data_IF_967770289761
#
_entry.id   IF_967770289761
#
_cell.length_a   1.000
_cell.length_b   1.000
_cell.length_c   1.000
_cell.angle_alpha   90.00
_cell.angle_beta   90.00
_cell.angle_gamma   90.00
#
_symmetry.space_group_name_H-M   'P 1'
#
loop_
_entity.id
_entity.type
_entity.pdbx_description
1 polymer ?
#
# COMPACT_ATOMS: atom_id res chain seq x y z
N UNK A 1 57.61 -64.92 36.23
CA UNK A 1 57.73 -64.12 35.72
C UNK A 1 56.49 -63.16 35.46
N UNK A 2 55.38 -62.82 36.24
CA UNK A 2 54.25 -61.98 35.72
C UNK A 2 54.61 -60.48 35.77
N UNK A 3 53.87 -59.85 34.81
CA UNK A 3 54.35 -58.59 34.50
C UNK A 3 53.28 -57.27 35.23
N UNK A 4 54.04 -56.96 35.68
CA UNK A 4 53.39 -55.15 36.63
C UNK A 4 52.19 -54.82 36.10
N UNK A 5 51.23 -54.90 36.35
CA UNK A 5 50.33 -53.76 35.83
C UNK A 5 49.91 -52.44 35.85
N UNK A 6 50.51 -51.92 35.24
CA UNK A 6 50.21 -50.10 35.83
C UNK A 6 49.00 -49.82 35.43
N UNK A 7 48.67 -49.01 36.86
CA UNK A 7 47.13 -48.53 37.11
C UNK A 7 46.70 -47.66 35.83
N UNK A 8 45.56 -47.76 35.08
CA UNK A 8 44.85 -46.79 34.26
C UNK A 8 44.44 -45.45 34.86
N UNK A 9 44.99 -44.40 34.68
CA UNK A 9 44.29 -43.20 35.15
C UNK A 9 43.16 -42.78 35.18
N UNK A 10 42.32 -42.55 36.03
CA UNK A 10 40.48 -41.98 35.89
C UNK A 10 40.88 -41.16 34.74
N UNK A 11 40.12 -41.26 33.93
CA UNK A 11 39.40 -40.49 33.01
C UNK A 11 38.53 -39.75 33.46
N UNK A 12 38.38 -38.50 34.12
CA UNK A 12 37.56 -38.02 35.02
C UNK A 12 36.39 -37.46 33.66
N UNK A 13 35.00 -37.90 33.57
CA UNK A 13 34.11 -37.34 32.77
C UNK A 13 34.55 -35.55 32.59
N UNK A 14 34.50 -35.52 30.72
CA UNK A 14 34.86 -34.19 31.15
C UNK A 14 33.44 -33.66 30.73
N UNK A 15 33.68 -32.19 31.90
CA UNK A 15 32.38 -31.77 32.14
C UNK A 15 31.62 -31.15 31.17
N UNK A 16 30.35 -31.51 30.89
CA UNK A 16 29.59 -30.38 29.50
C UNK A 16 29.81 -29.14 30.06
N UNK A 17 29.60 -28.17 28.89
CA UNK A 17 29.59 -27.08 29.19
C UNK A 17 28.29 -26.52 29.42
N UNK A 18 28.18 -25.70 31.06
CA UNK A 18 27.11 -25.04 31.46
C UNK A 18 26.12 -24.60 29.88
N UNK A 19 24.80 -24.15 29.68
CA UNK A 19 24.07 -23.82 28.96
C UNK A 19 23.74 -22.56 29.21
N UNK A 20 23.23 -21.46 28.61
CA UNK A 20 23.95 -20.07 27.89
C UNK A 20 22.22 -20.12 28.86
N UNK A 21 22.49 -19.34 30.71
CA UNK A 21 21.15 -18.40 30.35
C UNK A 21 20.59 -17.15 29.82
N UNK A 22 19.86 -16.90 29.59
CA UNK A 22 18.97 -15.84 28.59
C UNK A 22 18.66 -14.49 29.85
N UNK A 23 19.10 -13.63 29.37
CA UNK A 23 19.30 -12.51 30.49
C UNK A 23 18.29 -11.46 30.07
N UNK A 24 17.93 -10.77 30.65
CA UNK A 24 17.06 -9.74 30.90
C UNK A 24 16.71 -8.57 29.95
N UNK A 25 17.92 -8.43 29.38
CA UNK A 25 18.01 -7.29 27.96
C UNK A 25 17.90 -8.31 26.96
N UNK A 26 18.25 -9.71 26.82
CA UNK A 26 18.13 -9.99 25.66
C UNK A 26 16.41 -10.35 26.08
N UNK A 27 15.57 -10.75 26.52
CA UNK A 27 14.03 -10.77 26.51
C UNK A 27 13.22 -9.39 26.32
N UNK A 28 13.84 -8.38 26.71
CA UNK A 28 13.56 -6.80 26.12
C UNK A 28 13.96 -6.45 24.75
N UNK A 29 14.74 -7.04 23.63
CA UNK A 29 15.25 -6.93 22.73
C UNK A 29 14.36 -7.90 21.99
N UNK A 30 14.15 -9.03 22.16
CA UNK A 30 12.90 -9.92 21.92
C UNK A 30 11.42 -9.25 21.79
N UNK A 31 11.23 -8.69 22.72
CA UNK A 31 9.71 -8.00 22.90
C UNK A 31 10.04 -7.28 22.06
N UNK A 32 10.64 -6.32 22.11
CA UNK A 32 10.71 -4.79 21.15
C UNK A 32 10.68 -5.28 20.03
N UNK A 33 11.80 -6.41 19.32
CA UNK A 33 11.84 -7.36 17.78
C UNK A 33 10.38 -7.64 17.51
N UNK A 34 9.78 -8.59 18.21
CA UNK A 34 8.31 -8.88 18.36
C UNK A 34 7.43 -7.87 17.95
N UNK A 35 7.27 -6.83 18.80
CA UNK A 35 6.59 -5.47 18.79
C UNK A 35 6.56 -4.93 17.30
N UNK A 36 7.63 -4.20 16.87
CA UNK A 36 8.20 -3.96 15.66
C UNK A 36 7.48 -4.70 14.66
N UNK A 37 7.98 -5.82 14.67
CA UNK A 37 7.72 -6.77 13.57
C UNK A 37 5.70 -7.23 13.70
N UNK A 38 5.19 -7.33 14.88
CA UNK A 38 3.89 -7.03 15.08
C UNK A 38 3.32 -5.57 14.41
N UNK A 39 3.48 -4.71 14.58
CA UNK A 39 2.81 -2.97 14.33
C UNK A 39 3.21 -3.00 12.85
N UNK A 40 4.38 -3.48 12.05
CA UNK A 40 4.81 -3.98 10.69
C UNK A 40 4.07 -4.63 9.94
N UNK A 41 3.74 -5.54 10.31
CA UNK A 41 2.38 -6.45 10.21
C UNK A 41 1.14 -5.76 10.15
N UNK A 42 0.57 -5.09 10.96
CA UNK A 42 -0.29 -4.67 11.20
C UNK A 42 -0.88 -3.48 10.21
N UNK A 43 0.07 -2.90 10.20
CA UNK A 43 -0.09 -1.79 8.98
C UNK A 43 0.08 -2.25 7.55
N UNK A 44 0.94 -3.11 7.61
CA UNK A 44 1.07 -3.48 6.04
C UNK A 44 -0.07 -4.13 5.66
N UNK A 45 -0.76 -5.38 6.19
CA UNK A 45 -1.98 -5.84 5.75
C UNK A 45 -3.09 -5.14 6.26
N UNK A 46 -3.57 -4.15 6.70
CA UNK A 46 -4.98 -3.15 6.70
C UNK A 46 -5.38 -2.35 5.53
N UNK A 47 -6.14 -3.21 4.99
CA UNK A 47 -6.80 -2.34 3.79
C UNK A 47 -5.68 -2.64 2.39
N UNK A 48 -5.63 -4.01 1.88
CA UNK A 48 -4.90 -4.48 1.17
C UNK A 48 -5.86 -4.73 0.10
N UNK A 49 -6.94 -5.26 0.33
CA UNK A 49 -8.02 -4.93 -0.91
C UNK A 49 -8.38 -3.41 -0.54
N UNK A 50 -7.27 -2.31 -0.92
CA UNK A 50 -7.68 -0.91 -1.05
C UNK A 50 -8.64 -0.77 -2.15
N UNK A 51 -8.61 -1.42 -3.03
CA UNK A 51 -9.29 -1.52 -4.50
C UNK A 51 -10.68 -2.07 -4.58
N UNK A 52 -10.73 -3.27 -3.51
CA UNK A 52 -12.00 -3.96 -3.51
C UNK A 52 -12.31 -4.64 -5.09
N UNK A 53 -11.19 -5.58 -5.41
CA UNK A 53 -10.99 -5.86 -6.40
C UNK A 53 -11.67 -4.92 -7.61
N UNK A 54 -11.49 -4.02 -8.02
CA UNK A 54 -11.85 -3.21 -9.26
C UNK A 54 -10.67 -3.37 -10.37
N UNK A 55 -9.35 -3.79 -9.63
CA UNK A 55 -8.72 -4.20 -10.59
C UNK A 55 -7.71 -3.12 -11.81
N UNK A 56 -8.62 -2.04 -11.47
CA UNK A 56 -7.73 -0.85 -12.58
C UNK A 56 -6.88 -0.48 -12.02
N UNK A 57 -6.19 -0.27 -13.59
CA UNK A 57 -4.38 -0.44 -13.63
C UNK A 57 -4.13 1.36 -13.29
N UNK A 58 -3.10 1.48 -12.72
CA UNK A 58 -2.27 2.71 -11.75
C UNK A 58 -3.09 3.91 -12.95
N UNK A 59 -2.92 3.91 -14.38
CA UNK A 59 -3.19 5.17 -15.33
C UNK A 59 -4.94 5.07 -15.43
N UNK A 60 -5.60 4.14 -15.11
CA UNK A 60 -6.97 4.03 -15.21
C UNK A 60 -7.34 4.79 -13.79
N UNK A 61 -7.00 4.54 -12.88
CA UNK A 61 -6.80 5.16 -11.64
C UNK A 61 -6.76 6.86 -11.84
N UNK A 62 -5.83 7.77 -12.98
CA UNK A 62 -5.93 8.97 -13.14
C UNK A 62 -6.94 9.50 -13.69
N UNK A 63 -7.62 8.50 -14.78
CA UNK A 63 -8.75 8.97 -15.40
C UNK A 63 -9.92 9.28 -14.39
N UNK A 64 -10.08 8.12 -13.45
CA UNK A 64 -10.72 8.59 -12.09
C UNK A 64 -10.66 10.03 -11.46
N UNK A 65 -9.73 9.84 -11.51
CA UNK A 65 -9.18 11.16 -10.34
C UNK A 65 -9.45 12.67 -11.12
N UNK A 66 -9.36 12.52 -12.66
CA UNK A 66 -9.56 13.67 -13.44
C UNK A 66 -10.90 13.66 -13.46
N UNK A 67 -12.11 12.57 -13.69
CA UNK A 67 -13.14 13.01 -13.57
C UNK A 67 -14.08 13.35 -12.30
N UNK A 68 -13.23 13.01 -11.53
CA UNK A 68 -13.81 13.44 -9.95
C UNK A 68 -13.36 14.83 -9.61
N UNK A 69 -12.52 15.77 -10.50
CA UNK A 69 -12.30 17.06 -10.08
C UNK A 69 -12.44 18.14 -11.05
N UNK A 70 -13.02 17.63 -12.52
CA UNK A 70 -13.81 18.74 -13.76
C UNK A 70 -14.49 18.74 -12.72
N UNK A 71 -15.78 19.98 -13.33
CA UNK A 71 -17.51 19.85 -13.28
C UNK A 71 -17.56 20.59 -14.66
N UNK A 72 -19.47 20.22 -14.67
CA UNK A 72 -20.00 20.78 -15.41
C UNK A 72 -19.77 22.04 -16.33
N UNK A 73 -20.03 22.42 -16.83
CA UNK A 73 -19.50 23.96 -18.02
C UNK A 73 -21.36 23.67 -18.41
N UNK A 74 -21.60 24.76 -17.89
CA UNK A 74 -22.96 25.27 -17.81
C UNK A 74 -23.62 26.23 -19.26
N UNK A 75 -22.40 26.19 -20.27
CA UNK A 75 -22.59 26.78 -21.82
C UNK A 75 -21.38 26.68 -22.56
N UNK A 76 -21.98 27.19 -23.87
CA UNK A 76 -21.17 26.59 -25.30
C UNK A 76 -19.92 27.80 -25.01
N UNK A 77 -20.12 29.12 -23.96
CA UNK A 77 -19.02 29.95 -23.74
C UNK A 77 -18.09 29.04 -22.76
N UNK A 78 -18.34 28.39 -21.77
CA UNK A 78 -17.73 28.11 -21.12
C UNK A 78 -17.06 26.76 -21.17
N UNK A 79 -17.13 26.01 -21.96
CA UNK A 79 -16.88 25.00 -22.76
C UNK A 79 -15.28 25.57 -23.44
N UNK A 80 -15.87 26.54 -24.20
CA UNK A 80 -14.74 26.83 -25.40
C UNK A 80 -13.88 27.68 -24.84
N UNK A 81 -14.20 28.43 -23.14
CA UNK A 81 -12.75 29.23 -23.32
C UNK A 81 -12.00 28.03 -21.95
N UNK A 82 -10.97 27.77 -22.88
CA UNK A 82 -10.04 26.70 -22.38
C UNK A 82 -9.24 27.13 -21.38
N UNK A 83 -9.03 28.58 -20.99
CA UNK A 83 -8.38 29.56 -19.63
C UNK A 83 -8.76 29.08 -18.26
N UNK A 84 -9.90 29.23 -18.77
CA UNK A 84 -11.36 29.43 -17.43
C UNK A 84 -12.08 27.96 -17.38
N UNK A 85 -12.31 27.05 -18.26
CA UNK A 85 -13.41 25.91 -18.86
C UNK A 85 -13.32 24.64 -17.34
N UNK A 86 -13.97 25.15 -16.64
CA UNK A 86 -14.43 23.82 -15.28
C UNK A 86 -14.42 22.50 -15.71
N UNK A 87 -14.23 21.89 -17.19
CA UNK A 87 -14.14 20.80 -17.93
C UNK A 87 -12.91 20.69 -18.06
N UNK A 88 -11.79 21.93 -18.09
CA UNK A 88 -10.42 21.42 -18.54
C UNK A 88 -9.61 21.39 -17.13
N UNK A 89 -9.51 19.78 -17.68
CA UNK A 89 -8.22 18.93 -16.06
C UNK A 89 -7.08 20.05 -16.13
N UNK A 90 -6.61 20.34 -17.00
CA UNK A 90 -5.30 21.33 -17.01
C UNK A 90 -5.72 22.53 -15.95
N UNK A 91 -6.92 22.89 -15.61
CA UNK A 91 -7.76 23.97 -14.84
C UNK A 91 -7.39 23.52 -13.35
N UNK A 92 -7.70 21.76 -12.75
CA UNK A 92 -8.07 21.10 -12.31
C UNK A 92 -6.74 20.74 -11.58
N UNK A 93 -5.22 21.50 -11.96
CA UNK A 93 -3.93 21.00 -11.72
C UNK A 93 -3.76 19.20 -11.87
N UNK A 94 -4.37 18.98 -13.80
CA UNK A 94 -4.02 17.70 -14.19
C UNK A 94 -3.76 17.98 -15.46
N UNK A 95 -2.36 18.75 -14.93
CA UNK A 95 -1.31 19.23 -16.51
C UNK A 95 -0.78 18.53 -17.48
N UNK A 96 -0.91 17.47 -16.66
CA UNK A 96 -0.41 15.66 -18.02
C UNK A 96 -1.59 15.18 -18.74
N UNK A 97 -2.86 15.55 -18.00
CA UNK A 97 -3.78 14.79 -19.20
C UNK A 97 -3.94 14.92 -20.47
N UNK A 98 -3.46 13.88 -20.97
CA UNK A 98 -2.88 13.48 -22.89
C UNK A 98 -4.21 12.36 -23.68
N UNK A 99 -4.86 11.99 -22.75
CA UNK A 99 -5.85 10.89 -22.90
C UNK A 99 -6.97 11.54 -24.33
N UNK A 100 -7.25 12.62 -24.30
CA UNK A 100 -8.33 13.43 -24.92
C UNK A 100 -9.59 13.44 -23.97
N UNK A 101 -9.98 14.37 -24.25
CA UNK A 101 -11.20 15.08 -22.93
C UNK A 101 -12.56 14.89 -23.50
N UNK A 102 -12.79 13.90 -24.78
CA UNK A 102 -14.62 14.07 -25.34
C UNK A 102 -14.83 12.91 -24.08
N UNK A 103 -14.29 11.94 -24.25
CA UNK A 103 -15.09 10.64 -23.34
C UNK A 103 -15.17 10.91 -21.87
N UNK A 104 -14.23 11.60 -21.34
CA UNK A 104 -14.23 12.27 -19.91
C UNK A 104 -15.35 12.98 -19.39
N UNK A 105 -15.61 13.76 -20.45
CA UNK A 105 -16.55 14.68 -20.51
C UNK A 105 -17.68 14.39 -20.68
N UNK A 106 -18.36 13.69 -21.40
CA UNK A 106 -19.21 12.69 -21.79
C UNK A 106 -19.37 12.09 -20.29
N UNK A 107 -18.95 11.25 -19.96
CA UNK A 107 -19.01 10.63 -18.56
C UNK A 107 -19.28 11.49 -17.67
N UNK A 108 -18.47 12.44 -17.62
CA UNK A 108 -19.01 13.18 -16.69
C UNK A 108 -20.45 14.28 -16.51
N UNK A 109 -21.01 14.62 -17.55
CA UNK A 109 -22.44 14.96 -18.16
C UNK A 109 -22.73 13.00 -17.77
N UNK A 110 -23.10 12.63 -17.99
CA UNK A 110 -23.77 11.21 -17.79
C UNK A 110 -24.11 11.17 -16.02
N UNK A 111 -22.81 11.12 -15.19
CA UNK A 111 -23.47 10.68 -13.89
C UNK A 111 -23.78 12.04 -13.04
N UNK A 112 -23.35 13.22 -13.65
CA UNK A 112 -24.36 14.31 -13.30
C UNK A 112 -25.67 14.51 -13.69
N UNK A 113 -26.56 13.77 -14.65
CA UNK A 113 -27.29 13.38 -14.88
C UNK A 113 -28.25 12.47 -13.98
N UNK A 114 -27.62 10.94 -13.76
CA UNK A 114 -27.23 10.74 -12.56
C UNK A 114 -27.52 10.98 -11.61
N UNK A 115 -27.17 12.07 -11.23
CA UNK A 115 -26.49 12.68 -9.75
C UNK A 115 -26.09 11.47 -8.76
N UNK A 116 -25.12 10.92 -9.94
CA UNK A 116 -23.90 10.18 -9.22
C UNK A 116 -22.51 10.78 -10.21
N UNK A 117 -22.23 11.76 -9.26
CA UNK A 117 -20.83 12.60 -9.55
C UNK A 117 -19.90 11.94 -8.78
N UNK A 118 -18.46 11.77 -9.75
CA UNK A 118 -17.35 11.52 -8.51
C UNK A 118 -16.80 9.48 -8.59
N UNK A 119 -16.00 10.07 -8.13
CA UNK A 119 -15.00 8.45 -8.46
C UNK A 119 -15.41 7.06 -8.14
N UNK A 120 -16.22 7.10 -6.76
CA UNK A 120 -16.93 5.55 -6.28
C UNK A 120 -18.07 5.51 -6.96
N UNK A 121 -18.55 6.48 -8.21
CA UNK A 121 -19.92 6.27 -8.90
C UNK A 121 -19.30 5.15 -10.41
N UNK A 122 -17.80 5.96 -10.73
CA UNK A 122 -17.13 5.34 -11.67
C UNK A 122 -16.28 3.99 -12.11
N UNK A 123 -16.51 3.39 -10.54
CA UNK A 123 -16.03 2.31 -10.36
C UNK A 123 -17.79 1.41 -9.68
N UNK A 124 -18.26 1.46 -9.93
CA UNK A 124 -19.66 1.07 -9.63
C UNK A 124 -20.56 0.41 -10.89
N UNK A 125 -20.33 0.90 -12.35
CA UNK A 125 -21.13 1.21 -13.03
C UNK A 125 -20.76 -0.03 -13.88
#
# INVERSE_FOLDING_TARGET
MQPSSEPVPDEQPASMPARPSVDRATILHLVLLILVLGLGYFFRFRGVAWDEFQYLHPDERFLGFVENDIDIATSFREYFDTANSPLNPNNRGKDFFVYGTLPIFLLRYVLEALGKPGYANVAAI
#
